data_IF_836706920483
#
_entry.id   IF_836706920483
#
_cell.length_a   1.000
_cell.length_b   1.000
_cell.length_c   1.000
_cell.angle_alpha   90.00
_cell.angle_beta   90.00
_cell.angle_gamma   90.00
#
_symmetry.space_group_name_H-M   'P 1'
#
loop_
_entity.id
_entity.type
_entity.pdbx_description
1 polymer ?
#
# COMPACT_ATOMS: atom_id res chain seq x y z
N UNK A 1 39.09 45.32 30.61
CA UNK A 1 37.68 44.68 30.51
C UNK A 1 37.37 45.58 29.56
N UNK A 2 36.35 44.66 29.02
CA UNK A 2 35.71 45.15 27.29
C UNK A 2 36.28 44.41 25.78
N UNK A 3 34.97 43.67 26.02
CA UNK A 3 35.34 42.82 24.93
C UNK A 3 34.01 42.72 24.10
N UNK A 4 33.58 43.86 22.97
CA UNK A 4 32.45 43.75 22.61
C UNK A 4 32.40 43.03 21.10
N UNK A 5 31.34 42.50 20.57
CA UNK A 5 31.44 41.54 19.36
C UNK A 5 31.54 40.12 19.36
N UNK A 6 30.13 39.72 19.61
CA UNK A 6 29.76 38.37 18.92
C UNK A 6 28.83 38.61 18.03
N UNK A 7 29.42 37.74 16.71
CA UNK A 7 28.41 38.16 15.68
C UNK A 7 26.93 37.09 16.22
N UNK A 8 25.95 37.51 15.82
CA UNK A 8 24.17 36.98 15.66
C UNK A 8 24.38 35.77 15.36
N UNK A 9 24.01 34.66 15.61
CA UNK A 9 24.49 33.21 14.45
C UNK A 9 22.92 33.72 14.09
N UNK A 10 22.84 33.03 12.30
CA UNK A 10 21.98 33.02 11.70
C UNK A 10 20.15 32.66 12.49
N UNK A 11 19.13 32.46 12.38
CA UNK A 11 17.88 31.98 12.98
C UNK A 11 17.70 30.91 12.10
N UNK A 12 17.98 29.08 12.79
CA UNK A 12 17.87 28.10 12.72
C UNK A 12 16.44 28.03 11.92
N UNK A 13 16.44 28.44 10.46
CA UNK A 13 15.63 27.97 9.50
C UNK A 13 15.10 26.47 9.65
N UNK A 14 14.11 26.29 10.79
CA UNK A 14 13.52 25.24 11.03
C UNK A 14 12.64 25.10 9.22
N UNK A 15 12.91 24.43 8.34
CA UNK A 15 12.29 24.45 7.27
C UNK A 15 11.45 22.95 7.42
N UNK A 16 10.11 23.58 7.46
CA UNK A 16 8.55 22.86 7.33
C UNK A 16 8.37 22.64 5.73
N UNK A 17 9.49 21.23 5.64
CA UNK A 17 8.72 20.45 4.45
C UNK A 17 8.23 19.35 5.11
N UNK A 18 7.18 19.66 5.95
CA UNK A 18 6.29 18.66 6.05
C UNK A 18 5.82 18.11 5.11
N UNK A 19 5.94 17.13 4.37
CA UNK A 19 5.39 16.17 3.62
C UNK A 19 4.38 15.81 4.65
N UNK A 20 3.06 16.32 3.82
CA UNK A 20 1.84 16.03 4.32
C UNK A 20 1.32 14.31 5.08
N UNK A 21 2.01 13.77 4.13
CA UNK A 21 1.60 12.42 4.46
C UNK A 21 2.83 11.82 5.64
N UNK A 22 4.01 12.64 6.09
CA UNK A 22 4.75 12.55 7.52
C UNK A 22 3.75 12.76 8.61
N UNK A 23 2.75 13.58 8.84
CA UNK A 23 1.54 14.37 9.98
C UNK A 23 0.60 13.15 9.83
N UNK A 24 0.39 12.20 8.84
CA UNK A 24 -0.41 11.58 9.07
C UNK A 24 -0.66 10.18 9.76
N UNK A 25 1.26 9.71 9.38
CA UNK A 25 1.83 8.72 10.09
C UNK A 25 1.58 8.78 11.18
N UNK A 26 2.17 9.59 11.84
CA UNK A 26 2.37 10.39 13.30
C UNK A 26 1.29 10.42 14.12
N UNK A 27 0.29 10.76 13.62
CA UNK A 27 -1.17 10.38 14.54
C UNK A 27 -1.82 9.03 14.09
N UNK A 28 -1.53 8.56 13.48
CA UNK A 28 -1.97 6.99 13.27
C UNK A 28 -1.26 6.22 14.42
N UNK A 29 0.44 6.41 14.16
CA UNK A 29 1.37 5.72 15.68
C UNK A 29 0.84 6.35 16.85
N UNK A 30 0.19 7.77 17.10
CA UNK A 30 -0.25 7.68 18.50
C UNK A 30 -1.60 6.98 18.90
N UNK A 31 -1.99 6.97 18.01
CA UNK A 31 -4.01 5.60 18.10
C UNK A 31 -3.40 4.70 18.92
N UNK A 32 -2.49 3.84 18.09
CA UNK A 32 -2.01 2.35 18.28
C UNK A 32 -1.30 2.08 19.37
N UNK A 33 -0.68 2.93 19.84
CA UNK A 33 0.10 2.70 21.21
C UNK A 33 -0.49 3.20 22.04
N UNK A 34 -2.12 3.18 22.39
CA UNK A 34 -2.67 3.35 23.50
C UNK A 34 -3.10 2.10 24.49
N UNK A 35 -2.77 1.03 23.85
CA UNK A 35 -3.55 -0.05 24.62
C UNK A 35 -1.97 -0.24 24.93
N UNK A 36 -0.54 -0.32 24.70
CA UNK A 36 0.60 -1.12 24.88
C UNK A 36 0.85 -2.15 23.92
N UNK A 37 -0.06 -2.50 22.83
CA UNK A 37 -0.13 -4.09 22.21
C UNK A 37 0.07 -3.73 20.94
N UNK A 38 0.79 -4.40 20.56
CA UNK A 38 1.91 -4.07 19.00
C UNK A 38 0.69 -3.77 17.86
N UNK A 39 0.22 -3.06 17.18
CA UNK A 39 -0.63 -3.94 15.90
C UNK A 39 -0.28 -4.70 15.00
N UNK A 40 -1.44 -5.45 14.76
CA UNK A 40 -1.42 -6.16 13.40
C UNK A 40 -1.53 -5.73 11.98
N UNK A 41 -0.95 -6.44 11.64
CA UNK A 41 -0.69 -6.84 9.88
C UNK A 41 -1.53 -7.87 9.59
N UNK A 42 -2.47 -8.17 8.88
CA UNK A 42 -2.84 -8.86 8.72
C UNK A 42 -2.62 -9.62 6.80
N UNK A 43 -2.49 -10.70 6.63
CA UNK A 43 -2.12 -11.19 4.97
C UNK A 43 -3.19 -11.95 4.68
N UNK A 44 -4.22 -11.93 3.96
CA UNK A 44 -5.27 -12.28 3.02
C UNK A 44 -4.42 -12.99 1.70
N UNK A 45 -4.53 -14.27 1.55
CA UNK A 45 -4.02 -15.10 0.43
C UNK A 45 -5.16 -15.88 -0.43
N UNK A 46 -6.19 -15.63 -0.25
CA UNK A 46 -7.48 -16.08 -0.55
C UNK A 46 -8.08 -16.96 -0.25
N UNK A 47 -9.20 -17.81 -0.86
CA UNK A 47 -9.83 -19.09 -0.31
C UNK A 47 -8.68 -20.05 -0.21
N UNK A 48 -8.12 -20.50 -0.91
CA UNK A 48 -6.99 -21.46 -0.11
C UNK A 48 -6.40 -20.99 1.00
N UNK A 49 -5.94 -21.72 1.47
CA UNK A 49 -5.43 -22.16 2.98
C UNK A 49 -3.54 -22.44 2.68
N UNK A 50 -3.15 -21.48 1.53
CA UNK A 50 -2.01 -21.64 0.96
C UNK A 50 -0.97 -20.85 2.65
N UNK A 51 -0.62 -22.03 2.78
CA UNK A 51 0.54 -21.60 4.17
C UNK A 51 1.89 -21.10 3.65
N UNK A 52 2.31 -22.00 2.44
CA UNK A 52 3.28 -21.67 1.92
C UNK A 52 3.05 -20.37 1.21
N UNK A 53 2.43 -19.68 0.79
CA UNK A 53 2.44 -18.13 0.29
C UNK A 53 2.34 -17.27 1.43
N UNK A 54 1.48 -17.69 2.24
CA UNK A 54 1.32 -17.02 3.15
C UNK A 54 2.57 -16.88 4.20
N UNK A 55 3.77 -17.85 4.41
CA UNK A 55 4.98 -17.36 5.00
C UNK A 55 6.22 -16.81 4.54
N UNK A 56 6.21 -17.16 2.94
CA UNK A 56 6.64 -16.32 1.82
C UNK A 56 6.47 -15.29 1.79
N UNK A 57 5.15 -14.49 2.16
CA UNK A 57 4.59 -13.39 2.13
C UNK A 57 5.08 -12.82 3.40
N UNK A 58 4.74 -13.17 4.54
CA UNK A 58 5.55 -12.92 5.77
C UNK A 58 6.55 -12.66 5.96
N UNK A 59 7.70 -13.26 5.22
CA UNK A 59 8.92 -13.31 5.32
C UNK A 59 9.50 -12.10 4.80
N UNK A 60 8.75 -11.55 3.09
CA UNK A 60 9.41 -10.53 2.37
C UNK A 60 8.54 -9.20 4.01
N UNK A 61 7.59 -9.45 4.51
CA UNK A 61 6.87 -8.49 4.94
C UNK A 61 8.05 -7.57 6.56
N UNK A 62 8.63 -8.82 6.97
CA UNK A 62 9.39 -8.96 7.93
C UNK A 62 10.68 -8.64 8.05
N UNK A 63 10.97 -8.40 6.48
CA UNK A 63 12.20 -7.74 6.11
C UNK A 63 11.82 -6.08 5.75
N UNK A 64 10.61 -5.10 5.79
CA UNK A 64 10.47 -4.48 5.75
C UNK A 64 10.02 -3.48 6.78
N UNK A 65 9.77 -4.29 8.24
CA UNK A 65 9.04 -3.90 9.09
C UNK A 65 9.98 -3.49 10.50
N UNK A 66 9.40 -3.45 11.34
CA UNK A 66 10.30 -3.43 12.77
C UNK A 66 9.63 -4.38 13.33
N UNK A 67 10.24 -5.81 13.35
CA UNK A 67 9.43 -7.02 13.62
C UNK A 67 8.62 -6.79 15.10
N UNK A 68 9.67 -6.07 16.09
CA UNK A 68 9.36 -5.80 17.13
C UNK A 68 8.17 -4.94 17.26
N UNK A 69 7.59 -4.04 16.72
CA UNK A 69 6.07 -3.17 16.39
C UNK A 69 5.34 -3.76 16.19
N UNK A 70 5.19 -4.89 15.51
CA UNK A 70 4.04 -5.13 15.08
C UNK A 70 3.63 -6.93 14.92
N UNK A 71 2.82 -7.42 14.77
CA UNK A 71 2.33 -8.56 14.84
C UNK A 71 1.33 -8.89 13.55
N UNK A 72 2.48 -9.82 12.64
CA UNK A 72 1.77 -10.51 11.32
C UNK A 72 0.96 -12.32 11.64
N UNK A 73 -0.27 -11.43 10.90
CA UNK A 73 -1.19 -13.13 11.17
C UNK A 73 -1.80 -13.33 9.76
N UNK A 74 -2.36 -14.42 9.67
CA UNK A 74 -2.73 -14.50 8.57
C UNK A 74 -4.42 -14.37 8.86
N UNK A 75 -5.64 -14.04 7.94
CA UNK A 75 -6.47 -13.78 8.15
C UNK A 75 -6.87 -14.62 6.97
N UNK A 76 -7.60 -15.78 7.62
CA UNK A 76 -8.66 -16.69 6.83
C UNK A 76 -9.92 -16.48 6.23
N UNK A 77 -10.46 -16.72 5.04
CA UNK A 77 -11.55 -16.11 4.63
C UNK A 77 -12.64 -16.42 5.56
N UNK A 78 -12.63 -17.47 5.83
CA UNK A 78 -14.12 -17.69 7.07
C UNK A 78 -14.27 -16.82 8.24
N UNK A 79 -12.86 -16.23 8.30
CA UNK A 79 -12.38 -15.08 9.43
C UNK A 79 -13.14 -13.60 9.53
N UNK A 80 -12.83 -13.05 7.86
CA UNK A 80 -13.14 -11.85 7.35
C UNK A 80 -14.24 -11.56 7.85
N UNK A 81 -15.45 -12.46 7.55
CA UNK A 81 -17.42 -12.58 8.09
C UNK A 81 -17.21 -12.40 9.25
N UNK A 82 -16.48 -13.20 10.31
CA UNK A 82 -16.85 -13.80 11.52
C UNK A 82 -16.40 -13.07 12.67
N UNK A 83 -15.60 -12.91 12.38
CA UNK A 83 -14.49 -12.03 13.57
C UNK A 83 -14.42 -10.88 13.36
N UNK A 84 -13.92 -10.02 14.55
CA UNK A 84 -14.15 -8.82 14.68
C UNK A 84 -12.57 -8.03 14.50
N UNK A 85 -11.92 -8.54 13.09
CA UNK A 85 -10.38 -7.92 12.68
C UNK A 85 -10.34 -6.28 12.30
N UNK A 86 -11.42 -6.19 12.01
CA UNK A 86 -11.35 -4.68 11.29
C UNK A 86 -10.83 -3.53 12.32
N UNK A 87 -11.17 -3.63 13.56
CA UNK A 87 -10.89 -2.72 14.75
C UNK A 87 -9.36 -2.93 15.37
N UNK A 88 -9.04 -4.33 15.45
CA UNK A 88 -7.83 -5.19 15.44
C UNK A 88 -6.32 -4.81 14.66
N UNK A 89 -6.44 -4.36 13.08
CA UNK A 89 -5.95 -4.16 12.46
C UNK A 89 -5.33 -2.85 11.66
N UNK A 90 -4.41 -2.75 11.47
CA UNK A 90 -3.54 -1.36 11.27
C UNK A 90 -3.77 -1.59 9.63
N UNK A 91 -2.52 -2.92 9.39
CA UNK A 91 -2.94 -3.03 7.83
C UNK A 91 -3.36 -4.34 7.37
N UNK A 92 -3.93 -4.30 5.88
CA UNK A 92 -4.45 -5.56 5.44
C UNK A 92 -3.37 -5.81 4.10
N UNK A 93 -2.78 -6.73 3.91
CA UNK A 93 -2.12 -7.42 2.96
C UNK A 93 -3.11 -8.02 2.13
N UNK A 94 -3.34 -7.74 0.59
CA UNK A 94 -4.23 -8.74 -0.06
C UNK A 94 -3.31 -9.60 -0.89
N UNK A 95 -3.35 -10.90 -1.51
CA UNK A 95 -2.18 -11.32 -2.42
C UNK A 95 -3.21 -12.59 -2.90
N UNK A 96 -3.66 -12.52 -3.43
CA UNK A 96 -5.34 -13.15 -3.63
C UNK A 96 -5.72 -13.00 -5.71
N UNK A 97 -4.85 -13.16 -6.63
CA UNK A 97 -5.04 -12.99 -7.56
C UNK A 97 -6.29 -13.67 -8.04
N UNK A 98 -7.09 -14.52 -7.48
CA UNK A 98 -8.56 -15.01 -7.45
C UNK A 98 -9.31 -14.29 -7.24
N UNK A 99 -10.47 -13.93 -8.28
CA UNK A 99 -11.58 -13.05 -8.11
C UNK A 99 -12.06 -13.09 -6.33
N UNK A 100 -12.16 -11.94 -5.31
CA UNK A 100 -12.44 -12.21 -4.45
C UNK A 100 -14.09 -11.65 -4.17
N UNK A 101 -14.73 -12.20 -3.52
CA UNK A 101 -16.32 -12.51 -3.69
C UNK A 101 -16.56 -11.11 -2.48
N UNK A 102 -18.19 -10.89 -3.24
CA UNK A 102 -18.51 -9.05 -3.01
C UNK A 102 -19.05 -9.53 -1.18
N UNK A 103 -18.87 -10.18 -0.68
CA UNK A 103 -18.85 -9.80 0.78
C UNK A 103 -17.60 -9.67 1.40
N UNK A 104 -16.53 -10.58 1.16
CA UNK A 104 -15.58 -10.13 1.68
C UNK A 104 -14.78 -8.61 1.22
N UNK A 105 -14.93 -8.62 -0.20
CA UNK A 105 -14.74 -7.15 -1.18
C UNK A 105 -15.11 -5.97 -0.38
N UNK A 106 -16.76 -5.87 0.46
CA UNK A 106 -17.45 -5.14 1.03
C UNK A 106 -16.88 -4.64 2.19
N UNK A 107 -16.15 -5.98 3.44
CA UNK A 107 -15.57 -5.53 4.86
C UNK A 107 -14.30 -5.49 4.12
N UNK A 108 -13.55 -5.49 3.00
CA UNK A 108 -11.85 -4.59 3.22
C UNK A 108 -12.05 -3.38 2.68
N UNK A 109 -13.48 -3.18 1.75
CA UNK A 109 -13.82 -1.43 1.52
C UNK A 109 -14.17 -0.94 3.09
N UNK A 110 -15.08 -1.63 4.02
CA UNK A 110 -15.46 -0.90 5.05
C UNK A 110 -13.86 -0.82 6.00
N UNK A 111 -12.98 -1.55 6.04
CA UNK A 111 -11.78 -1.41 6.97
C UNK A 111 -11.19 -0.25 6.33
N UNK A 112 -10.95 0.07 5.27
CA UNK A 112 -10.32 1.05 4.86
C UNK A 112 -11.43 2.60 4.84
N UNK A 113 -12.70 2.74 4.89
CA UNK A 113 -13.25 3.51 5.36
C UNK A 113 -13.32 3.97 6.85
N UNK A 114 -12.87 3.28 7.98
CA UNK A 114 -12.34 3.37 8.74
C UNK A 114 -10.76 4.07 9.39
N UNK A 115 -10.44 4.05 8.02
CA UNK A 115 -9.16 4.60 8.57
C UNK A 115 -7.63 3.21 8.21
N UNK A 116 -8.33 1.96 7.79
CA UNK A 116 -7.06 0.94 7.46
C UNK A 116 -7.15 1.24 6.60
N UNK A 117 -5.55 0.38 6.47
CA UNK A 117 -4.46 0.41 4.87
C UNK A 117 -4.25 -1.00 4.49
N UNK A 118 -4.70 -0.83 2.82
CA UNK A 118 -4.28 -2.36 2.36
C UNK A 118 -3.88 -2.12 1.42
N UNK A 119 -2.87 -3.21 0.93
CA UNK A 119 -1.66 -3.44 0.03
C UNK A 119 -1.97 -4.32 -0.47
N UNK A 120 -2.29 -4.10 -1.90
CA UNK A 120 -2.49 -5.29 -2.78
C UNK A 120 -1.34 -5.62 -3.49
N UNK A 121 -1.08 -7.10 -3.45
CA UNK A 121 0.09 -7.35 -4.17
C UNK A 121 -0.64 -8.77 -4.96
N UNK A 122 -0.07 -8.35 -6.48
CA UNK A 122 -1.07 -9.33 -7.47
C UNK A 122 -2.36 -10.13 -7.15
N UNK A 123 -3.31 -9.06 -6.37
CA UNK A 123 -4.26 -9.02 -6.04
C UNK A 123 -5.48 -8.63 -7.16
N UNK A 124 -6.61 -9.52 -7.18
CA UNK A 124 -7.92 -9.05 -8.15
C UNK A 124 -8.46 -8.08 -7.55
N UNK A 125 -8.32 -7.57 -6.05
CA UNK A 125 -9.03 -6.87 -5.21
C UNK A 125 -9.26 -5.21 -5.82
N UNK A 126 -10.26 -4.92 -6.14
CA UNK A 126 -10.61 -3.39 -7.25
C UNK A 126 -11.17 -1.57 -5.92
N UNK A 127 -10.91 -0.94 -5.85
CA UNK A 127 -10.93 0.06 -5.39
C UNK A 127 -11.13 1.11 -5.97
N UNK A 128 -12.27 2.05 -5.58
CA UNK A 128 -12.17 3.59 -5.98
C UNK A 128 -12.47 4.32 -8.06
N UNK A 129 -13.45 2.99 -7.93
CA UNK A 129 -13.59 3.13 -9.60
C UNK A 129 -12.21 2.31 -10.04
N UNK A 130 -11.34 1.65 -10.03
CA UNK A 130 -10.41 1.11 -10.78
C UNK A 130 -10.87 -0.27 -11.10
N UNK A 131 -10.82 -0.60 -12.28
CA UNK A 131 -10.66 -1.82 -12.46
C UNK A 131 -9.70 -2.49 -13.06
N UNK A 132 -9.64 -4.05 -13.35
CA UNK A 132 -8.18 -4.74 -13.57
C UNK A 132 -8.73 -5.24 -14.93
N UNK A 133 -8.00 -5.02 -15.75
CA UNK A 133 -7.62 -5.61 -17.67
C UNK A 133 -6.84 -6.59 -17.89
N UNK A 134 -6.89 -7.42 -18.74
CA UNK A 134 -5.98 -8.57 -19.35
C UNK A 134 -5.45 -8.43 -20.44
N UNK A 135 -4.26 -7.86 -20.40
CA UNK A 135 -3.78 -8.06 -21.64
C UNK A 135 -2.88 -8.81 -22.11
N UNK A 136 -3.42 -9.85 -22.99
CA UNK A 136 -2.57 -10.76 -23.09
C UNK A 136 -0.95 -10.98 -23.42
N UNK A 137 -1.00 -9.84 -24.60
CA UNK A 137 0.23 -9.76 -25.11
C UNK A 137 1.23 -9.73 -24.26
N UNK A 138 0.62 -8.50 -22.74
CA UNK A 138 1.92 -8.12 -22.15
C UNK A 138 2.41 -9.87 -20.98
N UNK A 139 1.64 -10.69 -21.37
CA UNK A 139 1.86 -11.97 -20.12
C UNK A 139 3.39 -12.68 -20.19
N UNK A 140 3.98 -12.86 -19.46
CA UNK A 140 5.43 -13.72 -19.38
C UNK A 140 6.22 -13.24 -20.19
N UNK A 141 5.96 -11.31 -20.79
CA UNK A 141 6.89 -10.97 -21.40
C UNK A 141 7.88 -9.99 -20.32
N UNK A 142 8.72 -9.23 -20.54
CA UNK A 142 9.97 -8.43 -20.13
C UNK A 142 9.86 -7.15 -20.14
N UNK A 143 9.01 -6.73 -19.67
CA UNK A 143 8.63 -5.04 -19.44
C UNK A 143 8.97 -4.09 -18.17
N UNK A 144 9.63 -2.90 -19.22
CA UNK A 144 10.34 -1.83 -18.15
C UNK A 144 9.31 -1.07 -17.66
N UNK A 145 9.27 -1.01 -16.23
CA UNK A 145 8.45 -0.31 -15.32
C UNK A 145 8.91 0.69 -15.06
N UNK A 146 8.22 1.58 -14.76
CA UNK A 146 8.49 3.37 -14.37
C UNK A 146 7.84 3.61 -13.19
N UNK A 147 7.98 3.63 -12.01
CA UNK A 147 7.69 4.43 -10.57
C UNK A 147 8.11 5.56 -10.25
N UNK A 148 7.74 6.59 -9.99
CA UNK A 148 8.32 7.90 -9.38
C UNK A 148 7.88 8.31 -8.20
N UNK A 149 8.28 8.64 -7.53
CA UNK A 149 8.03 8.99 -6.04
C UNK A 149 7.82 10.51 -5.92
N UNK A 150 8.27 11.19 -6.60
CA UNK A 150 8.24 12.69 -6.81
C UNK A 150 8.52 13.03 -8.52
N UNK A 151 8.57 14.15 -8.74
CA UNK A 151 8.66 14.63 -10.40
C UNK A 151 10.03 14.23 -10.75
N UNK A 152 10.80 14.27 -9.80
CA UNK A 152 12.25 14.34 -10.54
C UNK A 152 13.02 12.96 -10.27
N UNK A 153 12.21 12.15 -9.73
CA UNK A 153 13.34 10.76 -8.83
C UNK A 153 12.08 9.55 -9.23
N UNK A 154 12.64 9.02 -10.96
CA UNK A 154 11.95 8.06 -11.61
C UNK A 154 12.77 7.08 -11.43
N UNK A 155 11.93 5.46 -10.87
CA UNK A 155 12.96 4.58 -10.89
C UNK A 155 12.34 3.83 -11.98
N UNK A 156 13.56 3.00 -12.63
CA UNK A 156 12.88 1.94 -13.73
C UNK A 156 13.17 0.54 -13.71
N UNK A 157 12.45 -0.23 -13.55
CA UNK A 157 12.91 -1.48 -13.46
C UNK A 157 12.38 -2.49 -14.20
N UNK A 158 13.16 -3.53 -14.21
CA UNK A 158 12.37 -4.17 -15.76
C UNK A 158 11.87 -5.58 -14.67
N UNK A 159 10.54 -6.06 -15.04
CA UNK A 159 10.15 -6.96 -14.57
C UNK A 159 9.27 -8.00 -15.78
N UNK A 160 8.90 -8.85 -15.15
CA UNK A 160 8.46 -9.77 -15.93
C UNK A 160 6.69 -10.00 -15.73
N UNK A 161 5.92 -9.08 -16.77
CA UNK A 161 4.83 -8.97 -16.83
C UNK A 161 3.46 -10.24 -16.51
N UNK A 162 2.32 -9.95 -15.61
CA UNK A 162 1.44 -10.52 -15.50
C UNK A 162 0.57 -10.93 -16.76
N UNK A 163 0.42 -9.62 -17.50
CA UNK A 163 -0.80 -9.07 -18.37
C UNK A 163 -2.20 -8.91 -17.96
N UNK A 164 -1.61 -8.27 -16.15
CA UNK A 164 -3.06 -7.39 -15.67
C UNK A 164 -2.33 -6.23 -15.34
N UNK A 165 -3.11 -5.18 -15.85
CA UNK A 165 -3.16 -3.41 -15.72
C UNK A 165 -4.21 -3.29 -15.05
N UNK A 166 -4.02 -1.79 -14.31
CA UNK A 166 -5.21 -0.95 -13.70
C UNK A 166 -5.73 -0.30 -14.76
N UNK A 167 -7.07 0.01 -14.89
CA UNK A 167 -7.75 0.85 -16.03
C UNK A 167 -8.95 2.27 -15.00
N UNK A 168 -9.35 3.36 -15.23
CA UNK A 168 -9.76 4.14 -14.27
C UNK A 168 -11.02 3.74 -15.24
N UNK A 169 -12.36 3.01 -14.40
CA UNK A 169 -13.94 3.29 -15.18
C UNK A 169 -14.41 3.96 -15.38
N UNK A 170 -13.83 5.13 -15.00
CA UNK A 170 -14.75 6.63 -15.33
C UNK A 170 -13.43 7.55 -15.62
N UNK A 171 -13.55 8.39 -16.98
CA UNK A 171 -12.34 8.92 -17.08
C UNK A 171 -12.70 10.51 -16.79
N UNK A 172 -13.38 10.79 -15.57
CA UNK A 172 -13.68 11.68 -14.85
C UNK A 172 -12.67 12.26 -14.29
N UNK A 173 -12.09 13.88 -14.57
CA UNK A 173 -10.95 14.47 -14.14
C UNK A 173 -10.74 14.69 -12.48
N UNK A 174 -11.69 14.14 -11.66
CA UNK A 174 -11.63 13.99 -10.57
C UNK A 174 -11.46 12.71 -9.74
N UNK A 175 -11.31 11.65 -10.36
CA UNK A 175 -10.63 10.28 -9.82
C UNK A 175 -9.81 10.68 -8.04
N UNK A 176 -9.78 10.20 -7.49
CA UNK A 176 -9.11 10.44 -6.32
C UNK A 176 -8.00 9.28 -6.25
N UNK A 177 -8.45 8.42 -7.20
CA UNK A 177 -6.64 7.20 -6.93
C UNK A 177 -5.78 8.13 -8.38
N UNK A 178 -4.44 8.33 -7.56
CA UNK A 178 -3.34 8.51 -7.76
C UNK A 178 -2.63 7.34 -8.52
N UNK A 179 -1.98 7.83 -9.99
CA UNK A 179 -1.17 6.69 -10.66
C UNK A 179 0.28 6.99 -9.96
N UNK A 180 0.73 5.90 -9.82
CA UNK A 180 2.23 6.04 -8.97
C UNK A 180 3.65 5.16 -10.09
N UNK A 181 3.23 4.06 -10.98
CA UNK A 181 3.95 3.33 -11.54
C UNK A 181 3.27 3.23 -12.88
N UNK A 182 4.03 2.68 -14.11
CA UNK A 182 3.07 2.49 -15.31
C UNK A 182 4.28 1.54 -16.28
N UNK A 183 4.01 0.63 -16.90
CA UNK A 183 5.14 0.41 -17.92
C UNK A 183 5.35 1.39 -19.20
N UNK A 184 6.73 1.43 -19.29
CA UNK A 184 7.39 2.35 -20.42
C UNK A 184 6.85 1.62 -21.69
N UNK A 185 5.50 1.51 -22.20
CA UNK A 185 4.78 1.13 -23.38
C UNK A 185 4.01 2.50 -24.16
N UNK A 186 3.51 2.54 -25.29
CA UNK A 186 2.95 2.81 -26.06
C UNK A 186 1.50 3.56 -25.32
N UNK A 187 0.97 2.62 -24.10
CA UNK A 187 0.07 3.39 -23.81
C UNK A 187 -0.09 3.71 -21.88
N UNK A 188 1.03 3.60 -21.72
CA UNK A 188 1.46 3.57 -20.55
C UNK A 188 0.88 3.30 -19.57
N UNK A 189 0.46 1.49 -19.21
CA UNK A 189 -0.35 0.73 -18.57
C UNK A 189 0.16 1.00 -17.43
N UNK A 190 -1.10 1.22 -16.85
CA UNK A 190 -0.98 1.40 -14.81
C UNK A 190 -0.91 0.41 -13.97
N UNK A 191 0.23 0.17 -13.60
CA UNK A 191 0.73 -0.85 -12.55
C UNK A 191 1.02 -0.60 -10.45
N UNK A 192 0.97 0.78 -10.47
CA UNK A 192 0.33 1.14 -9.16
C UNK A 192 -0.27 2.04 -9.04
N UNK A 193 -1.15 2.21 -8.00
CA UNK A 193 -2.57 2.66 -8.29
C UNK A 193 -2.27 3.28 -6.54
N UNK A 194 -2.87 4.35 -6.05
CA UNK A 194 -2.82 4.88 -4.73
C UNK A 194 -4.25 5.77 -4.80
N UNK A 195 -4.79 5.17 -3.78
CA UNK A 195 -5.92 6.20 -3.22
C UNK A 195 -5.65 6.85 -1.82
#
# INVERSE_FOLDING_TARGET
ASAENIPDLPDDYSGSLEDDSDAYLVRDLKRINLTGMPPNILIYVGSDRDKVKFEEIKSVVMECVDVNAYAIYQLLEEEVLSVPWIDNALMLIIAAPEPISDAVSKQFQFFMSKGGKILGLSASFIFGGICLKSKNELTDTVQTFVFSKTKNNEMKLNVLASGKVFEREITEELSPVKPLGYLDNTDKDLMIVHL
#
